data_IF_674782933173
#
_entry.id   IF_674782933173
#
_cell.length_a   1.000
_cell.length_b   1.000
_cell.length_c   1.000
_cell.angle_alpha   90.00
_cell.angle_beta   90.00
_cell.angle_gamma   90.00
#
_symmetry.space_group_name_H-M   'P 1'
#
loop_
_entity.id
_entity.type
_entity.pdbx_description
1 polymer ?
#
# COMPACT_ATOMS: atom_id res chain seq x y z
N UNK A 1 -34.71 -5.25 6.07
CA UNK A 1 -33.49 -6.03 6.26
C UNK A 1 -32.41 -5.51 6.55
N UNK A 2 -32.20 -5.15 7.66
CA UNK A 2 -30.33 -4.69 7.86
C UNK A 2 -29.19 -5.82 7.69
N UNK A 3 -28.25 -5.64 6.63
CA UNK A 3 -27.95 -6.37 6.31
C UNK A 3 -26.29 -6.33 7.30
N UNK A 4 -26.06 -7.89 7.56
CA UNK A 4 -25.00 -8.16 9.07
C UNK A 4 -24.02 -7.09 8.17
N UNK A 5 -23.43 -5.97 8.67
CA UNK A 5 -22.31 -5.10 8.17
C UNK A 5 -20.71 -5.51 7.96
N UNK A 6 -20.52 -6.94 7.96
CA UNK A 6 -19.40 -7.37 8.02
C UNK A 6 -18.63 -7.64 6.65
N UNK A 7 -18.95 -7.10 5.26
CA UNK A 7 -18.11 -6.77 4.00
C UNK A 7 -17.32 -5.68 4.37
N UNK A 8 -16.46 -5.36 5.42
CA UNK A 8 -15.67 -4.68 5.91
C UNK A 8 -13.87 -5.11 5.58
N UNK A 9 -13.34 -4.03 6.19
CA UNK A 9 -11.62 -4.29 6.08
C UNK A 9 -11.77 -6.36 7.10
N UNK A 10 -10.94 -6.29 6.26
CA UNK A 10 -10.66 -8.62 6.85
C UNK A 10 -9.24 -7.98 7.64
N UNK A 11 -8.50 -8.64 8.07
CA UNK A 11 -7.28 -8.64 8.83
C UNK A 11 -6.32 -9.74 9.02
N UNK A 12 -5.27 -9.72 8.88
CA UNK A 12 -4.45 -10.78 8.94
C UNK A 12 -3.10 -10.80 10.08
N UNK A 13 -3.02 -12.01 10.39
CA UNK A 13 -1.47 -11.52 11.26
C UNK A 13 0.12 -11.87 10.37
N UNK A 14 0.73 -11.95 9.58
CA UNK A 14 1.88 -12.41 8.74
C UNK A 14 3.09 -12.39 9.86
N UNK A 15 3.25 -11.82 10.66
CA UNK A 15 4.27 -11.96 11.29
C UNK A 15 4.07 -11.49 13.10
N UNK A 16 4.95 -11.53 14.20
CA UNK A 16 5.10 -11.03 15.50
C UNK A 16 4.67 -9.28 15.28
N UNK A 17 3.39 -9.06 15.77
CA UNK A 17 2.92 -7.56 15.93
C UNK A 17 3.07 -7.03 14.28
N UNK A 18 2.93 -7.73 13.49
CA UNK A 18 2.66 -7.02 11.97
C UNK A 18 1.35 -7.76 11.56
N UNK A 19 0.66 -6.85 11.04
CA UNK A 19 -0.78 -7.18 10.47
C UNK A 19 -1.07 -6.47 8.68
N UNK A 20 -1.74 -7.52 8.01
CA UNK A 20 -2.55 -6.56 6.89
C UNK A 20 -3.60 -6.84 7.25
N UNK A 21 -4.26 -5.82 6.33
CA UNK A 21 -5.52 -4.98 6.17
C UNK A 21 -5.78 -4.67 5.26
N UNK A 22 -7.39 -5.53 4.48
CA UNK A 22 -7.20 -5.57 3.11
C UNK A 22 -8.80 -5.60 2.92
N UNK A 23 -9.74 -5.30 2.10
CA UNK A 23 -10.53 -5.43 1.42
C UNK A 23 -10.98 -6.97 1.04
N UNK A 24 -12.80 -7.61 1.28
CA UNK A 24 -13.02 -8.47 0.41
C UNK A 24 -12.59 -8.60 -1.40
N UNK A 25 -12.60 -7.19 -1.73
CA UNK A 25 -12.68 -7.77 -3.16
C UNK A 25 -10.64 -7.88 -3.51
N UNK A 26 -10.02 -7.74 -2.60
CA UNK A 26 -8.74 -7.75 -3.18
C UNK A 26 -8.27 -9.04 -3.00
N UNK A 27 -7.39 -9.42 -4.03
CA UNK A 27 -6.66 -10.67 -4.19
C UNK A 27 -5.69 -11.15 -2.81
N UNK A 28 -5.67 -11.07 -2.26
CA UNK A 28 -5.24 -11.27 -0.69
C UNK A 28 -5.21 -12.63 -0.50
N UNK A 29 -4.69 -13.15 -0.34
CA UNK A 29 -4.62 -14.91 0.82
C UNK A 29 -4.00 -14.72 1.96
N UNK A 30 -4.70 -14.64 3.21
CA UNK A 30 -3.98 -14.63 4.28
C UNK A 30 -2.59 -16.05 4.74
N UNK A 31 -3.08 -16.88 4.13
CA UNK A 31 -2.28 -18.13 4.23
C UNK A 31 -1.08 -18.34 3.89
N UNK A 32 -0.92 -17.61 2.70
CA UNK A 32 0.40 -17.73 2.00
C UNK A 32 1.09 -16.51 2.65
N UNK A 33 0.86 -15.77 3.15
CA UNK A 33 1.37 -14.44 3.74
C UNK A 33 2.03 -14.64 4.70
N UNK A 34 1.85 -15.57 5.54
CA UNK A 34 2.15 -16.00 6.74
C UNK A 34 3.78 -16.30 6.84
N UNK A 35 4.65 -15.21 7.47
CA UNK A 35 6.11 -15.41 7.62
C UNK A 35 7.18 -15.17 6.24
N UNK A 36 6.34 -14.05 5.27
CA UNK A 36 6.68 -13.53 4.08
C UNK A 36 7.91 -12.55 5.30
N UNK A 37 7.81 -12.15 6.35
CA UNK A 37 8.65 -11.12 7.07
C UNK A 37 9.68 -11.76 7.24
N UNK A 38 9.81 -13.15 7.36
CA UNK A 38 11.07 -13.95 7.60
C UNK A 38 11.99 -14.61 6.48
N UNK A 39 11.65 -13.90 4.83
CA UNK A 39 12.64 -14.33 3.87
C UNK A 39 13.18 -12.92 3.62
N UNK A 40 14.31 -13.09 2.97
CA UNK A 40 14.91 -11.82 2.02
C UNK A 40 14.18 -10.66 1.59
N UNK A 41 14.86 -9.68 1.96
CA UNK A 41 14.12 -8.53 1.13
C UNK A 41 15.03 -7.58 0.16
N UNK A 42 14.25 -7.05 -0.54
CA UNK A 42 15.03 -6.19 -1.18
C UNK A 42 14.73 -4.83 -1.11
N UNK A 43 15.54 -3.27 -0.66
CA UNK A 43 14.39 -1.89 -0.95
C UNK A 43 15.08 -1.75 -2.14
N UNK A 44 14.08 -0.71 -3.19
CA UNK A 44 14.38 -0.15 -3.84
C UNK A 44 13.98 1.49 -3.12
N UNK A 45 14.74 2.24 -3.75
CA UNK A 45 14.60 3.72 -3.61
C UNK A 45 13.59 4.61 -4.60
N UNK A 46 12.76 5.51 -4.23
CA UNK A 46 12.08 6.11 -5.32
C UNK A 46 13.10 7.25 -6.35
N UNK A 47 13.49 7.82 -4.83
CA UNK A 47 14.46 9.44 -4.69
C UNK A 47 13.96 10.39 -4.92
N UNK A 48 12.30 10.49 -4.46
CA UNK A 48 11.19 11.08 -4.11
C UNK A 48 11.79 11.43 -2.69
N UNK A 49 11.79 12.65 -2.38
CA UNK A 49 12.12 12.71 -0.62
C UNK A 49 11.08 13.46 -0.23
N UNK A 50 10.39 13.20 1.37
CA UNK A 50 9.64 14.47 1.75
C UNK A 50 10.68 15.52 3.28
N UNK A 51 10.33 16.84 3.55
CA UNK A 51 10.51 17.46 4.85
C UNK A 51 9.50 16.66 6.03
N UNK A 52 10.26 16.91 7.06
CA UNK A 52 9.28 16.70 8.59
C UNK A 52 8.13 17.39 8.17
N UNK A 53 6.68 16.45 8.70
CA UNK A 53 5.72 17.08 8.61
C UNK A 53 4.85 17.58 7.05
N UNK A 54 5.22 16.85 5.84
CA UNK A 54 5.00 16.74 4.19
C UNK A 54 4.22 16.08 4.37
N UNK A 55 2.88 16.04 3.96
CA UNK A 55 1.71 15.01 3.71
C UNK A 55 2.55 13.77 2.48
N UNK A 56 2.09 12.75 2.69
CA UNK A 56 1.84 11.36 1.36
C UNK A 56 0.41 11.29 1.44
N UNK A 57 -0.37 11.66 2.02
CA UNK A 57 -1.55 10.96 1.93
C UNK A 57 -2.29 10.23 0.34
N UNK A 58 -2.10 11.04 -0.55
CA UNK A 58 -1.95 11.09 -1.84
C UNK A 58 -1.48 9.88 -2.83
N UNK A 59 -0.38 9.24 -2.05
CA UNK A 59 0.49 8.30 -2.58
C UNK A 59 -0.83 7.08 -2.26
N UNK A 60 -1.27 7.06 -1.07
CA UNK A 60 -2.60 6.03 -0.79
C UNK A 60 -3.31 5.84 -2.06
N UNK A 61 -4.71 6.66 -2.30
CA UNK A 61 -5.52 6.55 -3.36
C UNK A 61 -4.70 6.36 -4.58
N UNK A 62 -3.58 6.74 -4.93
CA UNK A 62 -2.90 6.60 -6.42
C UNK A 62 -2.31 5.39 -6.27
N UNK A 63 -1.78 4.45 -5.15
CA UNK A 63 -1.47 3.18 -5.20
C UNK A 63 -2.81 2.45 -5.53
N UNK A 64 -4.07 2.83 -4.60
CA UNK A 64 -4.93 1.66 -4.83
C UNK A 64 -5.86 2.01 -6.07
N UNK A 65 -5.36 3.04 -6.91
CA UNK A 65 -5.93 3.54 -8.47
C UNK A 65 -5.65 2.64 -9.08
N UNK A 66 -4.30 2.29 -9.40
CA UNK A 66 -3.46 1.51 -10.35
C UNK A 66 -2.66 0.29 -9.62
N UNK A 67 -3.61 -0.28 -8.30
CA UNK A 67 -2.56 -1.81 -7.86
C UNK A 67 -4.07 -2.49 -6.96
N UNK A 68 -4.54 -3.23 -7.92
CA UNK A 68 -5.44 -3.94 -6.97
C UNK A 68 -5.39 -4.38 -5.85
N UNK A 69 -3.89 -5.30 -5.59
CA UNK A 69 -3.75 -5.69 -4.37
C UNK A 69 -3.28 -4.30 -3.18
N UNK A 70 -3.70 -3.40 -3.11
CA UNK A 70 -2.90 -1.76 -2.03
C UNK A 70 -3.74 -2.45 -1.07
N UNK A 71 -2.72 -3.04 0.16
CA UNK A 71 -3.05 -2.77 1.38
C UNK A 71 -2.46 -2.44 2.49
N UNK A 72 -3.31 -2.11 4.02
CA UNK A 72 -2.26 -1.64 4.53
C UNK A 72 -1.52 -2.36 5.48
N UNK A 73 0.01 -2.11 5.28
CA UNK A 73 0.88 -2.58 6.54
C UNK A 73 0.90 -2.02 7.86
N UNK A 74 0.42 -2.94 8.72
CA UNK A 74 0.49 -2.61 10.54
C UNK A 74 1.49 -3.25 10.85
N UNK A 75 2.28 -2.44 11.22
CA UNK A 75 3.57 -3.09 12.20
C UNK A 75 3.82 -2.10 13.44
N UNK A 76 3.74 -2.75 14.49
CA UNK A 76 4.05 -1.76 15.90
C UNK A 76 5.45 -1.77 16.05
N UNK A 77 5.27 -0.44 17.07
CA UNK A 77 6.73 -0.32 17.14
C UNK A 77 7.68 -1.60 17.58
N UNK A 78 7.47 -2.38 18.30
CA UNK A 78 8.23 -3.75 18.70
C UNK A 78 8.33 -4.42 17.49
N UNK A 79 8.04 -4.24 16.55
CA UNK A 79 8.12 -4.98 15.50
C UNK A 79 9.42 -4.55 14.45
N UNK A 80 9.46 -3.26 14.54
CA UNK A 80 10.16 -2.48 13.90
C UNK A 80 11.56 -2.03 15.08
N UNK A 81 11.63 -2.30 16.21
CA UNK A 81 12.71 -2.22 17.11
C UNK A 81 13.44 -3.53 17.09
N UNK A 82 12.89 -4.89 16.90
CA UNK A 82 12.88 -6.13 16.63
C UNK A 82 13.85 -6.57 15.10
N UNK A 83 13.85 -5.17 14.45
CA UNK A 83 14.54 -5.57 13.12
C UNK A 83 13.68 -6.09 12.01
N UNK A 84 12.37 -6.46 12.30
CA UNK A 84 11.25 -7.62 11.57
C UNK A 84 11.21 -6.70 10.43
N UNK A 85 11.05 -4.89 10.27
CA UNK A 85 10.65 -4.62 9.25
C UNK A 85 10.78 -3.04 9.66
N UNK A 86 10.62 -2.14 8.34
CA UNK A 86 11.20 -0.70 8.82
C UNK A 86 10.47 0.22 7.56
N UNK A 87 8.67 -0.06 8.30
CA UNK A 87 7.77 0.57 7.57
C UNK A 87 7.73 2.25 7.15
N UNK A 88 7.55 2.90 6.15
CA UNK A 88 7.56 4.65 6.65
C UNK A 88 6.88 4.86 7.93
N UNK A 89 5.32 4.51 8.10
CA UNK A 89 4.38 4.43 9.09
C UNK A 89 4.33 3.61 9.88
N UNK A 90 4.45 3.66 11.34
CA UNK A 90 3.86 2.51 11.99
C UNK A 90 2.61 2.59 11.71
N UNK A 91 2.10 1.26 11.68
CA UNK A 91 0.71 0.57 12.09
C UNK A 91 -0.39 1.30 10.58
N UNK A 92 0.01 2.08 9.44
CA UNK A 92 -0.78 2.74 8.32
C UNK A 92 0.31 2.94 7.37
N UNK A 93 1.24 1.98 7.10
CA UNK A 93 1.83 2.12 5.75
C UNK A 93 1.27 1.64 4.67
N UNK A 94 1.82 1.91 3.37
CA UNK A 94 0.78 1.29 2.21
C UNK A 94 1.42 0.25 1.68
N UNK A 95 0.85 -0.95 1.03
CA UNK A 95 1.77 -1.83 0.80
C UNK A 95 0.86 -2.64 -0.33
N UNK A 96 1.87 -3.41 -1.07
CA UNK A 96 1.16 -3.96 -2.33
C UNK A 96 1.41 -6.00 -2.00
N UNK A 97 0.44 -6.30 -1.75
CA UNK A 97 0.45 -7.81 -2.05
C UNK A 97 -0.44 -8.76 -3.40
N UNK A 98 1.00 -9.50 -3.47
CA UNK A 98 0.30 -10.10 -4.85
C UNK A 98 0.99 -11.87 -4.52
N UNK A 99 0.16 -12.72 -4.80
CA UNK A 99 0.94 -14.20 -4.77
C UNK A 99 1.41 -14.26 -3.04
N UNK A 100 2.34 -14.78 -2.94
CA UNK A 100 3.31 -15.16 -1.99
C UNK A 100 4.21 -13.98 -1.30
N UNK A 101 4.22 -12.86 -1.83
CA UNK A 101 5.00 -11.84 -2.29
C UNK A 101 4.35 -10.73 -1.78
N UNK A 102 5.41 -9.61 -0.68
CA UNK A 102 4.54 -8.68 -0.04
C UNK A 102 5.78 -7.24 -0.39
N UNK A 103 5.22 -6.05 -0.44
CA UNK A 103 6.05 -5.09 -0.41
C UNK A 103 5.43 -3.65 0.13
N UNK A 104 6.39 -2.81 1.40
CA UNK A 104 5.62 -1.78 1.60
C UNK A 104 6.66 -0.74 1.32
N UNK A 105 5.81 0.82 1.86
CA UNK A 105 6.20 2.09 1.65
C UNK A 105 7.29 1.86 2.97
N UNK A 106 8.49 2.59 2.51
CA UNK A 106 9.66 2.99 3.37
C UNK A 106 10.10 3.64 3.42
N UNK A 107 10.91 4.59 4.50
CA UNK A 107 11.80 6.07 4.19
C UNK A 107 12.96 5.84 4.77
N UNK A 108 13.78 6.34 3.77
CA UNK A 108 15.34 6.35 4.40
C UNK A 108 15.81 7.33 4.71
N UNK A 109 16.34 7.89 6.03
CA UNK A 109 16.19 9.07 6.94
C UNK A 109 17.86 9.15 6.71
N UNK A 110 17.80 10.67 6.58
CA UNK A 110 19.14 11.51 6.07
C UNK A 110 20.43 11.34 7.00
N UNK A 111 21.21 11.62 6.54
CA UNK A 111 22.21 11.21 7.62
C UNK A 111 22.76 12.18 8.86
N UNK A 112 23.19 11.80 9.61
CA UNK A 112 23.11 12.61 11.32
C UNK A 112 23.49 13.97 10.70
N UNK A 113 24.73 14.03 9.88
CA UNK A 113 25.55 15.26 9.61
C UNK A 113 25.00 15.91 8.45
N UNK A 114 23.95 15.57 7.69
CA UNK A 114 23.16 15.67 6.31
C UNK A 114 22.45 17.62 6.96
N UNK A 115 22.54 18.23 6.31
CA UNK A 115 22.64 20.24 6.20
C UNK A 115 20.86 19.86 5.78
N UNK A 116 20.32 19.25 5.14
CA UNK A 116 18.78 18.96 4.56
C UNK A 116 18.07 17.19 5.31
N UNK A 117 17.36 17.95 6.17
CA UNK A 117 16.72 17.09 6.68
C UNK A 117 15.46 16.78 5.91
N UNK A 118 16.12 15.44 4.53
CA UNK A 118 14.99 14.83 3.58
C UNK A 118 15.24 13.84 3.97
N UNK A 119 13.79 12.79 3.55
CA UNK A 119 13.46 11.58 4.02
C UNK A 119 13.36 11.18 2.55
N UNK A 120 13.55 10.40 1.94
CA UNK A 120 13.87 8.80 0.74
C UNK A 120 12.66 8.27 1.38
N UNK A 121 12.00 8.55 0.20
CA UNK A 121 10.64 7.17 0.04
C UNK A 121 10.89 6.15 -0.49
N UNK A 122 10.61 4.77 -0.38
CA UNK A 122 11.18 3.82 -1.14
C UNK A 122 9.79 2.98 -0.75
N UNK A 123 10.31 1.39 -1.25
CA UNK A 123 9.45 0.24 -1.05
C UNK A 123 9.95 -0.96 -0.97
N UNK A 124 10.05 -1.59 0.08
CA UNK A 124 10.95 -2.79 0.95
C UNK A 124 10.45 -4.27 0.55
N UNK A 125 10.21 -5.00 -0.48
CA UNK A 125 9.58 -6.21 -1.02
C UNK A 125 10.25 -7.47 -0.33
N UNK A 126 9.42 -8.46 -0.31
CA UNK A 126 9.95 -9.69 -0.15
C UNK A 126 9.64 -10.90 -0.72
N UNK A 127 9.87 -12.15 -0.59
CA UNK A 127 9.55 -12.99 -1.20
C UNK A 127 9.85 -12.72 -3.19
N UNK A 128 9.85 -14.18 -3.56
CA UNK A 128 10.28 -14.18 -4.99
C UNK A 128 9.87 -13.04 -6.01
N UNK A 129 8.67 -12.28 -6.00
CA UNK A 129 8.39 -10.92 -6.40
C UNK A 129 8.00 -9.59 -5.78
N UNK A 130 8.90 -10.20 -4.48
CA UNK A 130 9.01 -9.03 -3.68
C UNK A 130 9.50 -7.18 -4.47
N UNK A 131 10.95 -7.74 -5.25
CA UNK A 131 11.17 -6.61 -5.51
C UNK A 131 10.67 -5.74 -6.35
N UNK A 132 9.93 -7.06 -7.69
CA UNK A 132 9.14 -6.28 -8.27
C UNK A 132 8.28 -5.52 -8.21
N UNK A 133 7.05 -6.15 -6.64
CA UNK A 133 6.25 -5.28 -6.03
C UNK A 133 6.79 -3.75 -5.33
N UNK A 134 7.96 -3.81 -5.17
CA UNK A 134 8.84 -2.31 -4.57
C UNK A 134 8.60 -1.59 -5.75
N UNK A 135 8.91 -2.12 -6.62
CA UNK A 135 9.25 -1.33 -7.87
C UNK A 135 7.85 -0.87 -8.24
N UNK A 136 7.31 -1.42 -8.21
CA UNK A 136 5.51 -1.09 -9.31
C UNK A 136 5.20 0.25 -7.76
N UNK A 137 5.46 -0.57 -6.47
CA UNK A 137 5.32 1.25 -5.60
C UNK A 137 6.21 2.08 -5.41
N UNK A 138 7.49 2.07 -5.97
CA UNK A 138 7.83 3.27 -6.51
C UNK A 138 8.00 3.93 -7.75
N UNK A 139 6.96 3.28 -8.48
CA UNK A 139 6.85 4.13 -10.10
C UNK A 139 5.36 5.04 -9.13
N UNK A 140 4.30 4.29 -8.32
CA UNK A 140 3.49 5.54 -7.93
C UNK A 140 4.13 6.54 -6.53
N UNK A 141 5.41 6.51 -6.04
CA UNK A 141 5.90 7.35 -5.59
C UNK A 141 6.42 8.24 -6.36
N UNK A 142 6.97 7.61 -7.59
CA UNK A 142 7.41 8.69 -8.41
C UNK A 142 6.64 9.51 -9.16
N UNK A 143 5.67 9.04 -9.56
CA UNK A 143 4.54 9.79 -9.93
C UNK A 143 3.76 11.00 -8.84
N UNK A 144 3.73 10.59 -7.70
CA UNK A 144 3.69 11.55 -6.80
C UNK A 144 4.48 12.46 -6.38
N UNK A 145 5.53 12.35 -6.24
CA UNK A 145 6.65 13.12 -6.21
C UNK A 145 7.07 14.03 -7.87
N UNK A 146 6.47 13.72 -8.82
CA UNK A 146 6.11 14.66 -10.29
C UNK A 146 5.05 15.46 -10.14
N UNK A 147 4.13 15.53 -9.51
CA UNK A 147 2.66 16.19 -9.06
C UNK A 147 2.09 15.44 -7.75
N UNK A 148 2.65 16.85 -6.69
CA UNK A 148 2.38 16.41 -5.47
C UNK A 148 0.76 16.78 -5.14
N UNK A 149 0.25 17.63 -6.30
CA UNK A 149 -1.74 18.24 -6.13
C UNK A 149 -2.49 17.30 -7.02
N UNK A 150 -1.85 16.83 -8.12
CA UNK A 150 -2.96 16.04 -8.65
C UNK A 150 -3.54 14.90 -7.63
N UNK A 151 -5.01 15.70 -7.63
CA UNK A 151 -5.91 14.59 -7.01
C UNK A 151 -6.43 12.92 -7.64
N UNK A 152 -6.71 12.04 -6.46
CA UNK A 152 -7.32 11.05 -7.55
C UNK A 152 -8.81 11.24 -7.85
N UNK A 153 -9.52 10.80 -8.82
CA UNK A 153 -11.01 10.86 -8.75
C UNK A 153 -11.64 9.49 -8.60
N UNK A 154 -12.25 9.35 -8.03
CA UNK A 154 -13.45 8.17 -7.53
C UNK A 154 -14.70 8.48 -7.84
N UNK A 155 -15.14 7.87 -8.95
CA UNK A 155 -16.64 7.86 -9.61
C UNK A 155 -17.29 6.55 -9.14
N UNK A 156 -18.23 6.57 -8.50
CA UNK A 156 -19.41 6.15 -7.60
C UNK A 156 -20.65 5.59 -8.84
N UNK A 157 -21.00 4.01 -8.79
CA UNK A 157 -22.19 3.11 -9.36
C UNK A 157 -22.77 2.30 -8.94
N UNK A 158 -24.00 2.45 -8.92
CA UNK A 158 -25.09 1.07 -8.88
C UNK A 158 -24.14 -0.12 -8.95
N UNK A 159 -24.47 -0.93 -8.02
CA UNK A 159 -23.56 -2.37 -8.10
C UNK A 159 -24.12 -3.12 -9.81
N UNK A 160 -25.16 -3.12 -10.19
CA UNK A 160 -25.53 -4.06 -11.18
C UNK A 160 -24.78 -2.68 -12.83
N UNK A 161 -24.00 -2.02 -12.64
CA UNK A 161 -23.63 -1.18 -13.67
C UNK A 161 -23.07 -2.05 -14.34
N UNK A 162 -22.77 -2.51 -15.47
CA UNK A 162 -22.01 -3.31 -16.52
C UNK A 162 -20.78 -2.81 -16.64
N UNK A 163 -19.67 -3.28 -17.18
CA UNK A 163 -17.96 -3.23 -16.92
C UNK A 163 -18.04 -2.04 -18.16
N UNK A 164 -18.68 -2.38 -19.48
CA UNK A 164 -18.65 -1.15 -20.63
C UNK A 164 -19.15 0.15 -20.20
N UNK A 165 -19.82 0.13 -19.16
CA UNK A 165 -20.83 1.73 -18.77
C UNK A 165 -19.69 2.33 -17.41
N UNK A 166 -18.72 1.88 -16.92
CA UNK A 166 -17.82 2.34 -16.27
C UNK A 166 -16.62 3.02 -16.68
N UNK A 167 -16.15 4.04 -16.06
CA UNK A 167 -14.86 4.84 -16.45
C UNK A 167 -13.71 4.33 -16.08
N UNK A 168 -12.78 4.57 -17.13
CA UNK A 168 -11.32 3.70 -17.10
C UNK A 168 -10.91 4.32 -16.03
N UNK A 169 -10.00 2.96 -15.06
CA UNK A 169 -9.49 2.91 -14.03
C UNK A 169 -9.82 1.56 -13.21
N UNK A 170 -9.21 1.61 -11.91
CA UNK A 170 -9.12 0.58 -10.66
C UNK A 170 -10.69 0.59 -10.64
N UNK A 171 -11.24 -0.87 -10.52
CA UNK A 171 -12.73 -1.02 -10.57
C UNK A 171 -12.28 -1.50 -9.00
N UNK A 172 -13.46 -1.40 -8.24
CA UNK A 172 -13.60 -1.63 -6.40
C UNK A 172 -14.91 -2.19 -6.52
N UNK A 173 -15.34 -3.28 -6.61
CA UNK A 173 -16.74 -3.99 -6.26
C UNK A 173 -16.83 -3.53 -4.88
N UNK A 174 -17.80 -3.30 -4.17
CA UNK A 174 -18.48 -3.28 -3.13
C UNK A 174 -20.01 -4.24 -3.08
N UNK A 175 -20.88 -4.83 -1.99
CA UNK A 175 -21.70 -5.30 -2.46
C UNK A 175 -23.18 -4.46 -2.79
N UNK A 176 -23.36 -3.07 -2.51
CA UNK A 176 -24.07 -1.95 -3.19
C UNK A 176 -23.71 -1.02 -4.08
N UNK A 177 -21.95 -0.71 -4.67
CA UNK A 177 -21.35 0.15 -5.24
C UNK A 177 -20.75 -0.46 -5.75
N UNK A 178 -20.30 -0.21 -7.53
CA UNK A 178 -18.97 -0.18 -7.89
C UNK A 178 -18.18 1.41 -7.49
N UNK A 179 -17.31 1.28 -7.33
CA UNK A 179 -16.06 2.66 -7.48
C UNK A 179 -15.19 1.89 -8.39
N UNK A 180 -14.91 3.32 -9.02
CA UNK A 180 -13.82 3.65 -10.42
C UNK A 180 -12.60 4.64 -9.88
N UNK A 181 -11.69 4.40 -9.26
CA UNK A 181 -10.90 5.00 -8.93
C UNK A 181 -9.54 5.24 -10.47
N UNK A 182 -9.07 6.92 -10.29
CA UNK A 182 -8.17 6.73 -11.71
C UNK A 182 -7.44 7.96 -10.98
N UNK A 183 -6.14 8.06 -11.21
CA UNK A 183 -4.99 8.76 -10.69
C UNK A 183 -4.02 9.71 -11.50
#
# INVERSE_FOLDING_TARGET
MIGNGQDGERKIRIADNVDLHFDPDQPIDPDILHGVLSQPATTVWSSASIVPMESTDLIWPRLTGVEPGTCRFAATQAAVEAGRCDPAFAYNSPALAEGDSLAYLTLRRPAPDATERRFELGATGHCPTGEQLAERLCVVIRAWGHDRAAQPTITAYPADTPDKDLAGGQVIDKRFIRLVVSA
#
